data_IF_520986652713
#
_entry.id   IF_520986652713
#
_cell.length_a   1.000
_cell.length_b   1.000
_cell.length_c   1.000
_cell.angle_alpha   90.00
_cell.angle_beta   90.00
_cell.angle_gamma   90.00
#
_symmetry.space_group_name_H-M   'P 1'
#
loop_
_entity.id
_entity.type
_entity.pdbx_description
1 polymer ?
#
# COMPACT_ATOMS: atom_id res chain seq x y z
N UNK A 1 10.60 50.62 -19.09
CA UNK A 1 9.36 50.00 -19.24
C UNK A 1 9.23 48.94 -19.30
N UNK A 2 9.86 47.89 -20.41
CA UNK A 2 9.62 46.80 -20.86
C UNK A 2 9.74 45.67 -20.05
N UNK A 3 11.06 46.15 -19.42
CA UNK A 3 11.94 45.13 -18.31
C UNK A 3 11.03 44.82 -17.29
N UNK A 4 10.31 46.00 -16.33
CA UNK A 4 9.35 45.92 -15.49
C UNK A 4 7.94 44.88 -15.61
N UNK A 5 7.76 45.62 -17.06
CA UNK A 5 6.41 45.03 -16.86
C UNK A 5 6.59 43.24 -17.30
N UNK A 6 7.63 42.77 -17.77
CA UNK A 6 7.95 41.46 -18.16
C UNK A 6 8.05 40.79 -16.43
N UNK A 7 8.78 41.46 -15.39
CA UNK A 7 9.21 40.60 -14.25
C UNK A 7 7.91 40.47 -13.63
N UNK A 8 7.05 41.59 -13.78
CA UNK A 8 5.91 41.72 -13.18
C UNK A 8 4.92 40.73 -13.79
N UNK A 9 4.66 40.15 -14.58
CA UNK A 9 3.86 39.11 -15.56
C UNK A 9 4.00 37.65 -15.38
N UNK A 10 5.36 37.67 -15.05
CA UNK A 10 5.93 36.32 -14.42
C UNK A 10 5.96 36.17 -13.01
N UNK A 11 6.09 37.09 -11.98
CA UNK A 11 5.84 36.86 -11.08
C UNK A 11 4.10 36.88 -10.62
N UNK A 12 3.10 37.36 -11.48
CA UNK A 12 1.85 36.94 -11.27
C UNK A 12 1.70 35.69 -12.10
N UNK A 13 2.34 34.99 -12.83
CA UNK A 13 2.28 33.76 -13.32
C UNK A 13 2.25 32.78 -12.47
N UNK A 14 3.60 33.07 -11.55
CA UNK A 14 4.23 31.89 -10.48
C UNK A 14 3.13 32.30 -9.30
N UNK A 15 2.35 33.33 -9.01
CA UNK A 15 1.34 33.60 -8.13
C UNK A 15 -0.05 32.47 -8.47
N UNK A 16 -0.26 33.01 -9.99
CA UNK A 16 -1.56 32.02 -10.09
C UNK A 16 -1.15 30.78 -10.04
N UNK A 17 0.05 29.85 -10.53
CA UNK A 17 0.34 28.70 -10.80
C UNK A 17 0.42 27.85 -9.15
N UNK A 18 1.11 29.20 -8.06
CA UNK A 18 1.10 28.78 -6.80
C UNK A 18 -0.25 28.68 -6.31
N UNK A 19 -1.15 29.69 -6.30
CA UNK A 19 -2.46 29.87 -6.22
C UNK A 19 -3.36 28.23 -6.64
N UNK A 20 -2.94 27.88 -7.95
CA UNK A 20 -3.53 26.72 -8.68
C UNK A 20 -3.19 25.22 -7.58
N UNK A 21 -1.62 25.17 -7.27
CA UNK A 21 -1.31 24.69 -6.58
C UNK A 21 -1.68 24.17 -5.18
N UNK A 22 -1.96 25.38 -4.18
CA UNK A 22 -3.11 25.18 -3.00
C UNK A 22 -4.36 25.62 -2.89
N UNK A 23 -5.14 25.68 -4.27
CA UNK A 23 -6.65 25.27 -4.47
C UNK A 23 -6.42 24.01 -4.32
N UNK A 24 -5.76 23.03 -4.79
CA UNK A 24 -5.29 21.51 -4.22
C UNK A 24 -5.63 20.73 -3.27
N UNK A 25 -5.08 21.96 -2.53
CA UNK A 25 -5.03 21.86 -0.97
C UNK A 25 -5.88 22.24 0.14
N UNK A 26 -7.19 22.11 -0.05
CA UNK A 26 -8.58 21.65 0.52
C UNK A 26 -8.43 20.77 1.49
N UNK A 27 -7.77 20.98 2.95
CA UNK A 27 -7.84 20.25 4.39
C UNK A 27 -8.97 19.93 4.34
N UNK A 28 -9.83 18.99 3.24
CA UNK A 28 -10.98 18.12 3.70
C UNK A 28 -10.70 17.39 4.41
N UNK A 29 -10.63 16.52 5.89
CA UNK A 29 -9.80 15.25 6.16
C UNK A 29 -11.01 14.53 4.96
N UNK A 30 -9.99 13.82 4.03
CA UNK A 30 -10.78 12.17 3.78
C UNK A 30 -11.31 11.73 4.46
N UNK A 31 -12.89 11.47 4.44
CA UNK A 31 -13.01 10.70 5.53
C UNK A 31 -12.38 9.16 5.55
N UNK A 32 -12.32 8.60 6.57
CA UNK A 32 -11.93 7.01 7.19
C UNK A 32 -11.91 6.07 5.95
N UNK A 33 -12.26 5.46 5.17
CA UNK A 33 -11.53 4.31 4.42
C UNK A 33 -11.63 2.93 4.94
N UNK A 34 -12.57 2.55 4.95
CA UNK A 34 -12.21 0.65 5.18
C UNK A 34 -12.14 0.27 3.73
N UNK A 35 -11.12 -0.33 3.95
CA UNK A 35 -9.97 -0.93 2.81
C UNK A 35 -10.80 -2.22 2.70
N UNK A 36 -10.82 -3.43 3.96
CA UNK A 36 -11.18 -4.63 3.86
C UNK A 36 -12.54 -4.92 4.53
N UNK A 37 -13.50 -5.62 3.87
CA UNK A 37 -15.10 -5.70 4.88
C UNK A 37 -14.64 -8.26 4.73
N UNK A 38 -14.54 -8.09 5.80
CA UNK A 38 -14.27 -9.72 6.29
C UNK A 38 -15.25 -9.81 7.54
N UNK A 39 -15.32 -11.27 7.62
CA UNK A 39 -16.68 -11.39 8.37
C UNK A 39 -15.60 -11.42 9.73
N UNK A 40 -17.07 -11.56 10.92
CA UNK A 40 -16.51 -11.69 12.30
C UNK A 40 -15.03 -12.16 13.11
N UNK A 41 -14.98 -13.77 12.50
CA UNK A 41 -13.93 -14.28 12.54
C UNK A 41 -12.46 -14.35 11.90
N UNK A 42 -12.70 -12.93 11.30
CA UNK A 42 -11.46 -12.54 10.58
C UNK A 42 -10.21 -11.36 10.65
N UNK A 43 -8.93 -11.80 11.12
CA UNK A 43 -8.57 -10.69 11.26
C UNK A 43 -7.11 -10.26 10.45
N UNK A 44 -7.35 -9.07 10.10
CA UNK A 44 -6.16 -8.05 9.44
C UNK A 44 -5.66 -7.01 10.24
N UNK A 45 -4.05 -7.90 9.90
CA UNK A 45 -3.12 -7.05 11.49
C UNK A 45 -1.80 -6.88 10.47
N UNK A 46 -1.24 -5.77 11.15
CA UNK A 46 0.36 -5.27 10.53
C UNK A 46 -0.05 -4.66 8.79
N UNK A 47 -0.76 -3.66 8.84
CA UNK A 47 -0.72 -2.93 7.74
C UNK A 47 0.69 -2.32 7.47
N UNK A 48 1.37 -2.10 6.27
CA UNK A 48 2.38 -1.13 5.61
C UNK A 48 1.65 -0.22 4.45
N UNK A 49 2.11 1.17 4.11
CA UNK A 49 1.87 1.34 3.03
C UNK A 49 2.99 1.75 1.97
N UNK A 50 2.93 2.30 0.94
CA UNK A 50 3.48 2.58 -0.17
C UNK A 50 3.86 4.04 -0.03
N UNK A 51 4.89 4.57 -0.98
CA UNK A 51 5.00 6.24 -0.60
C UNK A 51 4.43 6.82 -1.04
N UNK A 52 3.41 6.36 -1.75
CA UNK A 52 2.41 7.24 -3.12
C UNK A 52 1.11 7.10 -2.27
N UNK A 53 1.09 6.06 -1.60
CA UNK A 53 -0.25 5.54 -0.67
C UNK A 53 -1.55 4.85 -1.59
N UNK A 54 -0.95 4.35 -2.23
CA UNK A 54 -1.41 4.16 -3.25
C UNK A 54 -1.63 2.28 -2.95
N UNK A 55 -0.51 1.63 -2.29
CA UNK A 55 -0.11 0.00 -2.27
C UNK A 55 -0.43 -0.22 -0.89
N UNK A 56 -1.02 -1.01 -0.15
CA UNK A 56 -0.90 -1.83 1.33
C UNK A 56 -0.73 -2.90 1.64
N UNK A 57 0.96 -3.47 2.10
CA UNK A 57 0.46 -5.03 2.54
C UNK A 57 0.41 -4.81 3.73
N UNK A 58 -0.47 -5.90 3.91
CA UNK A 58 -0.87 -6.38 5.22
C UNK A 58 -0.75 -8.13 5.29
N UNK A 59 -1.52 -8.53 6.71
CA UNK A 59 -1.56 -10.15 6.61
C UNK A 59 -2.81 -10.46 7.13
N UNK A 60 -3.42 -11.36 6.55
CA UNK A 60 -4.83 -11.22 7.03
C UNK A 60 -5.25 -13.37 6.96
N UNK A 61 -6.26 -13.30 8.14
CA UNK A 61 -6.75 -14.53 7.26
C UNK A 61 -8.19 -15.01 7.05
N UNK A 62 -8.36 -14.27 6.31
CA UNK A 62 -9.54 -14.10 5.30
C UNK A 62 -9.09 -14.48 3.75
N UNK A 63 -9.93 -15.12 2.98
CA UNK A 63 -10.00 -15.31 1.14
C UNK A 63 -10.20 -13.87 1.08
N UNK A 64 -9.56 -12.66 0.81
CA UNK A 64 -9.75 -11.67 -0.06
C UNK A 64 -8.97 -11.41 -1.54
N UNK A 65 -8.89 -12.74 -2.08
CA UNK A 65 -8.31 -12.73 -3.44
C UNK A 65 -9.30 -14.15 -3.93
N UNK A 66 -10.40 -14.18 -3.51
CA UNK A 66 -11.31 -15.11 -3.81
C UNK A 66 -10.63 -16.76 -4.36
N UNK A 67 -9.57 -17.12 -3.69
CA UNK A 67 -9.08 -18.41 -4.51
C UNK A 67 -8.72 -19.52 -3.68
N UNK A 68 -10.17 -19.44 -3.02
CA UNK A 68 -10.12 -20.54 -2.07
C UNK A 68 -8.95 -21.20 -0.92
N UNK A 69 -8.32 -20.05 -0.19
CA UNK A 69 -7.04 -20.01 0.57
C UNK A 69 -7.54 -20.90 1.91
N UNK A 70 -6.69 -21.90 2.12
CA UNK A 70 -6.30 -22.66 3.10
C UNK A 70 -6.04 -21.51 4.20
N UNK A 71 -6.97 -21.81 5.36
CA UNK A 71 -6.76 -21.71 6.97
C UNK A 71 -5.34 -20.79 7.90
N UNK A 72 -5.57 -19.63 8.23
CA UNK A 72 -4.40 -19.08 8.76
C UNK A 72 -4.02 -17.69 8.23
N UNK A 73 -3.41 -17.32 8.63
CA UNK A 73 -2.56 -15.84 8.46
C UNK A 73 -1.61 -15.97 6.64
N UNK A 74 -2.27 -14.85 5.95
CA UNK A 74 -1.46 -14.56 4.78
C UNK A 74 -1.09 -13.14 3.96
N UNK A 75 0.33 -13.00 3.47
CA UNK A 75 0.54 -11.78 3.10
C UNK A 75 -0.70 -11.39 1.85
N UNK A 76 -0.99 -10.43 2.22
CA UNK A 76 -1.85 -9.69 0.87
C UNK A 76 -1.40 -8.40 0.56
N UNK A 77 -1.31 -8.05 -0.29
CA UNK A 77 -1.44 -6.77 -1.10
C UNK A 77 -3.16 -6.04 -1.46
N UNK A 78 -3.10 -4.71 -0.78
CA UNK A 78 -4.66 -4.52 -1.37
C UNK A 78 -3.93 -3.35 -2.08
N UNK A 79 -4.18 -2.58 -3.90
CA UNK A 79 -4.40 -1.62 -4.92
C UNK A 79 -5.92 -0.70 -4.19
N UNK A 80 -5.33 0.64 -4.24
CA UNK A 80 -6.10 1.52 -3.34
C UNK A 80 -6.39 2.50 -4.84
N UNK A 81 -6.10 1.81 -6.02
CA UNK A 81 -6.42 2.71 -7.61
C UNK A 81 -7.95 2.98 -7.87
N UNK A 82 -8.50 2.22 -6.64
CA UNK A 82 -10.16 1.83 -7.35
C UNK A 82 -11.08 1.70 -5.54
N UNK A 83 -12.32 1.93 -6.17
CA UNK A 83 -13.04 1.46 -4.83
C UNK A 83 -14.42 0.46 -5.65
N UNK A 84 -14.60 -0.89 -4.70
CA UNK A 84 -13.69 -1.88 -3.63
C UNK A 84 -12.29 -1.87 -3.70
N UNK A 85 -11.17 -1.87 -3.13
CA UNK A 85 -9.74 -2.45 -3.24
C UNK A 85 -9.75 -3.37 -3.77
N UNK A 86 -8.43 -3.84 -5.01
CA UNK A 86 -8.80 -4.96 -5.03
C UNK A 86 -7.38 -5.59 -4.54
N UNK A 87 -7.29 -7.14 -4.53
CA UNK A 87 -6.66 -7.49 -3.64
C UNK A 87 -5.94 -8.85 -4.18
N UNK A 88 -4.71 -8.94 -3.88
CA UNK A 88 -3.59 -10.08 -4.26
C UNK A 88 -2.93 -10.99 -3.46
N UNK A 89 -2.80 -12.32 -3.12
CA UNK A 89 -2.11 -13.30 -2.05
C UNK A 89 -0.62 -13.29 -2.49
N UNK A 90 0.04 -12.80 -1.51
CA UNK A 90 1.66 -12.92 -2.27
C UNK A 90 2.54 -14.13 -1.74
N UNK A 91 1.36 -14.90 -1.46
CA UNK A 91 2.45 -16.52 -1.58
C UNK A 91 1.12 -17.23 -0.68
N UNK A 92 1.42 -18.23 -0.01
CA UNK A 92 0.84 -18.80 1.23
C UNK A 92 1.38 -19.41 2.43
N UNK A 93 2.90 -18.15 2.22
CA UNK A 93 3.28 -18.05 3.99
C UNK A 93 2.77 -17.39 4.88
N UNK A 94 2.28 -17.37 6.31
CA UNK A 94 2.42 -15.98 6.96
C UNK A 94 3.55 -15.18 6.69
N UNK A 95 2.85 -14.01 6.89
CA UNK A 95 3.80 -13.07 6.81
C UNK A 95 3.35 -12.29 7.77
N UNK A 96 4.57 -12.43 8.38
CA UNK A 96 4.37 -11.58 10.04
C UNK A 96 4.95 -10.13 9.66
N UNK A 97 4.20 -8.91 10.01
CA UNK A 97 4.79 -7.57 9.72
C UNK A 97 5.25 -7.18 8.58
N UNK A 98 4.60 -7.79 7.53
CA UNK A 98 4.81 -7.26 6.07
C UNK A 98 5.57 -5.67 5.45
N UNK A 99 6.43 -5.37 5.00
CA UNK A 99 6.90 -4.37 5.07
C UNK A 99 6.89 -4.29 3.13
N UNK A 100 6.50 -3.06 2.84
CA UNK A 100 6.27 -2.58 1.06
C UNK A 100 7.35 -1.01 0.82
N UNK A 101 7.75 -1.74 -0.43
CA UNK A 101 8.55 -0.69 -0.81
C UNK A 101 7.99 0.97 -1.21
N UNK A 102 8.56 1.60 -1.22
CA UNK A 102 8.21 3.04 -1.18
C UNK A 102 7.37 3.28 -2.65
N UNK A 103 8.05 2.59 -3.65
CA UNK A 103 7.41 2.51 -5.15
C UNK A 103 6.33 1.10 -5.17
N UNK A 104 5.90 0.75 -3.88
CA UNK A 104 5.22 -0.73 -4.09
C UNK A 104 5.95 -1.65 -4.82
N UNK A 105 6.76 -1.82 -5.61
CA UNK A 105 7.31 -2.82 -6.17
C UNK A 105 8.34 -4.10 -5.53
N UNK A 106 7.97 -4.02 -4.28
CA UNK A 106 8.75 -5.26 -2.94
C UNK A 106 7.43 -5.35 -1.94
N UNK A 107 7.48 -6.55 -0.98
CA UNK A 107 7.26 -7.04 -0.40
C UNK A 107 8.14 -7.40 0.77
N UNK A 108 8.77 -7.26 1.85
CA UNK A 108 9.31 -8.44 2.89
C UNK A 108 8.35 -8.74 3.96
N UNK A 109 8.84 -9.78 4.45
CA UNK A 109 8.12 -10.37 5.67
C UNK A 109 8.86 -11.29 5.92
N UNK A 110 8.78 -11.49 7.69
CA UNK A 110 9.02 -12.61 8.37
C UNK A 110 8.30 -13.88 8.06
N UNK A 111 9.23 -15.25 8.11
CA UNK A 111 7.99 -16.52 8.22
C UNK A 111 8.68 -17.63 8.64
N UNK A 112 8.12 -18.66 8.63
CA UNK A 112 8.90 -19.97 9.60
C UNK A 112 8.26 -20.77 8.36
N UNK A 113 7.19 -20.77 7.64
CA UNK A 113 7.00 -21.39 6.25
C UNK A 113 8.37 -21.52 5.28
N UNK A 114 7.99 -22.26 4.48
CA UNK A 114 9.02 -22.90 3.03
C UNK A 114 8.36 -22.54 1.90
N UNK A 115 8.30 -21.16 1.67
CA UNK A 115 7.71 -20.96 0.35
C UNK A 115 8.45 -21.10 -0.71
N UNK A 116 9.50 -21.26 -0.57
CA UNK A 116 10.41 -21.79 -1.76
C UNK A 116 10.79 -23.02 -2.04
N UNK A 117 10.95 -24.07 -0.23
CA UNK A 117 11.62 -25.26 -0.41
C UNK A 117 12.62 -25.18 0.07
N UNK A 118 13.16 -24.08 0.75
CA UNK A 118 14.48 -23.81 1.37
C UNK A 118 14.68 -23.47 2.72
N UNK A 119 13.57 -23.41 3.31
CA UNK A 119 13.65 -23.39 4.99
C UNK A 119 12.61 -24.81 5.04
N UNK A 120 13.72 -25.64 5.62
CA UNK A 120 13.47 -26.79 5.74
C UNK A 120 13.45 -27.33 7.57
N UNK A 121 13.89 -26.31 7.97
CA UNK A 121 14.12 -26.42 9.56
C UNK A 121 12.92 -25.39 10.10
N UNK A 122 12.58 -23.98 9.56
CA UNK A 122 11.53 -24.01 10.17
C UNK A 122 11.40 -23.03 11.13
N UNK A 123 12.87 -22.41 11.43
CA UNK A 123 13.22 -20.97 12.15
C UNK A 123 12.26 -19.90 11.08
N UNK A 124 12.59 -18.91 11.89
CA UNK A 124 11.82 -17.22 11.33
C UNK A 124 13.04 -17.10 10.45
N UNK A 125 12.47 -16.63 8.83
CA UNK A 125 13.18 -16.45 8.13
C UNK A 125 13.04 -15.14 7.29
N UNK A 126 13.56 -13.91 6.59
CA UNK A 126 13.47 -13.03 5.92
C UNK A 126 13.02 -12.93 4.76
N UNK A 127 11.62 -13.38 4.28
CA UNK A 127 11.05 -13.05 2.35
C UNK A 127 11.17 -11.88 2.13
N UNK A 128 11.82 -11.80 0.62
CA UNK A 128 10.81 -11.07 -0.50
C UNK A 128 10.47 -11.08 -1.94
N UNK A 129 9.39 -10.34 -1.63
CA UNK A 129 8.53 -10.78 -2.67
C UNK A 129 9.01 -9.17 -3.49
N UNK A 130 9.31 -9.65 -5.15
CA UNK A 130 9.39 -8.90 -5.63
C UNK A 130 7.68 -8.86 -7.24
N UNK A 131 7.11 -7.45 -7.27
CA UNK A 131 5.61 -7.36 -7.42
C UNK A 131 5.84 -7.20 -9.04
#
# INVERSE_FOLDING_TARGET
MRRITLFAALLLLSLVVCALYTRGAFMQSAPVRRVTQTTEDKLNLNPTLSGDGLQVAFESNADLSGTGGISGFRAFRASLDTEPASFSQLGVARAVAPAISQDGSAVAFASKENPLGTNADGNSEIFLYAL
#
